data_IF_527369457237
#
_entry.id   IF_527369457237
#
_cell.length_a   1.000
_cell.length_b   1.000
_cell.length_c   1.000
_cell.angle_alpha   90.00
_cell.angle_beta   90.00
_cell.angle_gamma   90.00
#
_symmetry.space_group_name_H-M   'P 1'
#
loop_
_entity.id
_entity.type
_entity.pdbx_description
1 polymer ?
#
# COMPACT_ATOMS: atom_id res chain seq x y z
N UNK A 1 17.49 45.04 -5.57
CA UNK A 1 17.09 44.04 -6.71
C UNK A 1 17.50 42.27 -6.72
N UNK A 2 19.16 42.58 -6.31
CA UNK A 2 20.07 40.82 -6.34
C UNK A 2 18.85 40.01 -5.31
N UNK A 3 18.06 40.33 -4.08
CA UNK A 3 18.08 39.22 -3.35
C UNK A 3 16.69 38.17 -3.72
N UNK A 4 15.91 39.13 -4.53
CA UNK A 4 14.46 39.13 -5.02
C UNK A 4 14.92 37.82 -6.18
N UNK A 5 15.96 37.89 -6.85
CA UNK A 5 16.35 36.78 -7.80
C UNK A 5 16.06 36.01 -7.57
N UNK A 6 17.25 35.74 -6.69
CA UNK A 6 17.52 34.51 -5.84
C UNK A 6 16.71 33.76 -4.79
N UNK A 7 15.40 34.15 -4.41
CA UNK A 7 14.33 33.96 -3.84
C UNK A 7 13.67 33.31 -4.81
N UNK A 8 13.73 33.53 -6.23
CA UNK A 8 12.76 32.85 -7.22
C UNK A 8 13.72 31.92 -7.77
N UNK A 9 14.76 32.00 -8.08
CA UNK A 9 15.67 31.01 -7.88
C UNK A 9 15.39 29.64 -6.80
N UNK A 10 15.58 29.72 -5.60
CA UNK A 10 16.00 29.12 -4.61
C UNK A 10 14.34 28.34 -4.82
N UNK A 11 13.10 29.45 -5.36
CA UNK A 11 11.87 28.62 -5.20
C UNK A 11 11.87 27.41 -5.94
N UNK A 12 12.09 28.01 -7.61
CA UNK A 12 12.28 27.33 -8.84
C UNK A 12 13.03 26.12 -8.39
N UNK A 13 14.10 26.25 -7.73
CA UNK A 13 15.01 25.15 -7.19
C UNK A 13 14.23 23.79 -6.58
N UNK A 14 13.44 24.67 -5.43
CA UNK A 14 12.57 23.81 -4.60
C UNK A 14 11.39 22.84 -4.98
N UNK A 15 10.70 23.94 -6.27
CA UNK A 15 10.19 22.86 -7.05
C UNK A 15 10.63 22.06 -8.30
N UNK A 16 11.42 22.10 -8.94
CA UNK A 16 12.46 21.69 -9.72
C UNK A 16 12.63 20.19 -9.15
N UNK A 17 13.42 20.34 -7.57
CA UNK A 17 13.73 19.02 -7.24
C UNK A 17 12.58 18.82 -6.53
N UNK A 18 11.34 18.98 -6.21
CA UNK A 18 10.46 18.37 -6.00
C UNK A 18 9.53 17.81 -7.10
N UNK A 19 9.50 18.30 -8.17
CA UNK A 19 9.58 17.23 -9.35
C UNK A 19 10.26 16.72 -10.50
N UNK A 20 11.69 16.26 -10.24
CA UNK A 20 12.79 15.94 -10.55
C UNK A 20 12.44 14.02 -9.56
N UNK A 21 12.06 14.41 -7.87
CA UNK A 21 11.89 13.46 -7.01
C UNK A 21 10.09 13.02 -7.46
N UNK A 22 9.52 13.52 -8.31
CA UNK A 22 8.09 13.13 -8.44
C UNK A 22 8.19 12.33 -9.92
N UNK A 23 9.27 11.96 -10.35
CA UNK A 23 9.75 11.32 -11.71
C UNK A 23 8.99 9.65 -11.02
N UNK A 24 9.44 9.41 -10.04
CA UNK A 24 9.18 8.01 -9.60
C UNK A 24 7.67 7.82 -9.29
N UNK A 25 6.97 7.21 -9.93
CA UNK A 25 5.65 6.49 -9.30
C UNK A 25 5.34 6.37 -8.28
N UNK A 26 4.32 7.11 -7.53
CA UNK A 26 4.40 6.86 -6.20
C UNK A 26 3.75 5.34 -5.58
N UNK A 27 3.14 5.31 -6.77
CA UNK A 27 2.64 3.23 -6.64
C UNK A 27 3.34 2.85 -6.30
N UNK A 28 4.83 2.76 -7.37
CA UNK A 28 6.07 1.63 -7.28
C UNK A 28 6.92 2.26 -6.38
N UNK A 29 6.91 3.24 -5.79
CA UNK A 29 7.80 3.51 -4.32
C UNK A 29 6.61 2.92 -3.20
N UNK A 30 5.64 3.35 -2.96
CA UNK A 30 4.62 2.85 -2.16
C UNK A 30 5.06 0.91 -2.40
N UNK A 31 4.90 0.47 -3.41
CA UNK A 31 5.30 -1.03 -3.60
C UNK A 31 6.47 -1.78 -3.00
N UNK A 32 7.55 -1.27 -3.08
CA UNK A 32 8.90 -1.36 -2.01
C UNK A 32 8.82 -1.15 -0.60
N UNK A 33 7.73 -0.26 -0.11
CA UNK A 33 7.52 -0.11 1.61
C UNK A 33 6.64 -0.61 2.05
N UNK A 34 6.30 -1.88 1.84
CA UNK A 34 4.84 -2.98 2.19
C UNK A 34 5.43 -4.39 2.40
N UNK A 35 5.44 -4.85 3.37
CA UNK A 35 5.11 -6.33 3.36
C UNK A 35 4.42 -6.93 2.68
N UNK A 36 4.74 -8.59 2.72
CA UNK A 36 3.82 -10.01 2.54
C UNK A 36 3.23 -9.46 1.14
N UNK A 37 2.08 -9.61 1.40
CA UNK A 37 1.14 -9.43 0.20
C UNK A 37 0.92 -8.04 -0.23
N UNK A 38 1.14 -7.42 0.59
CA UNK A 38 1.11 -5.52 0.05
C UNK A 38 1.14 -5.04 -1.37
N UNK A 39 1.83 -5.90 -2.28
CA UNK A 39 1.68 -5.37 -3.46
C UNK A 39 0.11 -5.96 -4.30
N UNK A 40 -0.19 -7.42 -3.59
CA UNK A 40 -1.58 -7.21 -4.28
C UNK A 40 -2.82 -6.82 -3.81
N UNK A 41 -2.46 -5.98 -2.62
CA UNK A 41 -3.71 -5.37 -2.13
C UNK A 41 -3.89 -4.12 -2.59
N UNK A 42 -2.48 -3.83 -3.40
CA UNK A 42 -2.41 -2.13 -3.92
C UNK A 42 -2.86 -2.33 -5.43
N UNK A 43 -2.73 -3.46 -5.77
CA UNK A 43 -2.76 -4.63 -7.61
C UNK A 43 -4.70 -4.74 -7.57
N UNK A 44 -4.82 -4.91 -6.32
CA UNK A 44 -6.41 -5.33 -6.18
C UNK A 44 -7.52 -3.76 -6.08
N UNK A 45 -6.65 -3.04 -5.28
CA UNK A 45 -7.29 -1.48 -5.08
C UNK A 45 -7.28 -0.64 -5.96
N UNK A 46 -6.46 -0.80 -7.28
CA UNK A 46 -5.90 -0.23 -8.50
C UNK A 46 -6.98 -0.52 -9.64
N UNK A 47 -7.59 -1.99 -9.44
CA UNK A 47 -8.89 -1.80 -10.19
C UNK A 47 -9.73 -1.66 -9.65
N UNK A 48 -10.45 -1.37 -8.34
CA UNK A 48 -11.27 -0.34 -8.32
C UNK A 48 -11.32 0.72 -8.57
N UNK A 49 -10.21 1.83 -7.76
CA UNK A 49 -10.10 2.82 -8.22
C UNK A 49 -8.64 3.96 -8.37
N UNK A 50 -8.03 3.34 -9.59
CA UNK A 50 -6.71 3.97 -9.89
C UNK A 50 -6.26 5.25 -8.97
N UNK A 51 -6.77 6.36 -9.47
CA UNK A 51 -7.00 7.78 -8.90
C UNK A 51 -6.82 7.92 -7.89
N UNK A 52 -7.71 7.08 -6.61
CA UNK A 52 -7.61 7.18 -5.17
C UNK A 52 -6.61 6.44 -4.63
N UNK A 53 -6.12 5.51 -5.51
CA UNK A 53 -4.81 5.09 -5.10
C UNK A 53 -3.54 5.38 -5.08
N UNK A 54 -3.52 6.22 -6.36
CA UNK A 54 -2.47 7.11 -6.55
C UNK A 54 -1.98 8.14 -5.67
N UNK A 55 -3.40 8.79 -5.34
CA UNK A 55 -3.32 9.83 -4.66
C UNK A 55 -2.82 9.59 -2.66
N UNK A 56 -3.33 8.31 -2.52
CA UNK A 56 -3.27 7.81 -1.07
C UNK A 56 -1.58 6.97 -1.07
N UNK A 57 -1.44 6.92 -2.71
CA UNK A 57 0.21 6.12 -2.61
C UNK A 57 1.36 7.35 -2.44
N UNK A 58 0.71 8.95 -2.77
CA UNK A 58 2.01 9.84 -2.93
C UNK A 58 1.67 10.33 -1.68
N UNK A 59 0.81 10.25 -0.74
CA UNK A 59 0.65 10.84 0.72
C UNK A 59 1.27 9.62 1.74
N UNK A 60 1.27 8.29 1.17
CA UNK A 60 2.18 7.46 2.18
C UNK A 60 3.29 7.93 2.02
N UNK A 61 3.99 7.62 0.76
CA UNK A 61 5.25 8.04 0.17
C UNK A 61 5.64 9.41 1.12
N UNK A 62 5.00 10.27 0.39
CA UNK A 62 5.48 11.23 1.49
C UNK A 62 5.56 10.95 2.76
N UNK A 63 4.76 10.29 3.91
CA UNK A 63 4.55 10.26 4.96
C UNK A 63 6.29 9.93 5.67
N UNK A 64 6.14 8.30 4.59
CA UNK A 64 7.65 7.19 4.57
C UNK A 64 8.69 8.52 4.62
N UNK A 65 8.82 9.38 3.86
CA UNK A 65 10.07 10.23 3.66
C UNK A 65 10.11 11.40 4.40
N UNK A 66 9.05 11.65 5.15
CA UNK A 66 9.29 12.52 6.50
C UNK A 66 9.45 11.55 8.04
N UNK A 67 9.47 10.39 7.82
CA UNK A 67 9.79 9.58 9.12
C UNK A 67 8.50 9.20 9.84
N UNK A 68 7.21 9.89 9.20
CA UNK A 68 6.31 9.90 9.81
C UNK A 68 5.17 8.70 10.26
N UNK A 69 5.75 7.86 9.09
CA UNK A 69 5.08 6.10 9.12
C UNK A 69 6.35 5.08 8.90
N UNK A 70 5.76 4.46 9.77
CA UNK A 70 7.20 3.23 10.09
C UNK A 70 6.85 2.57 8.35
N UNK A 71 8.44 1.96 7.99
CA UNK A 71 8.25 1.05 7.21
C UNK A 71 8.80 -0.99 7.54
N UNK A 72 8.72 -1.73 6.90
CA UNK A 72 7.63 -2.11 5.80
C UNK A 72 6.29 -1.77 6.39
N UNK A 73 4.93 -1.07 5.86
CA UNK A 73 3.85 -1.20 5.95
C UNK A 73 3.00 -2.75 5.86
N UNK A 74 2.20 -3.14 7.10
CA UNK A 74 1.70 -4.35 7.30
C UNK A 74 1.09 -4.21 5.74
N UNK A 75 0.76 -5.59 5.31
CA UNK A 75 -0.87 -5.88 4.48
C UNK A 75 -1.95 -5.63 4.86
N UNK A 76 -2.11 -6.12 6.00
CA UNK A 76 -3.33 -5.82 6.57
C UNK A 76 -3.73 -4.81 6.75
N UNK A 77 -3.12 -3.88 7.32
CA UNK A 77 -2.80 -2.27 7.43
C UNK A 77 -3.35 -1.79 6.47
N UNK A 78 -2.72 -1.82 5.35
CA UNK A 78 -2.70 -1.37 4.37
C UNK A 78 -4.23 -1.84 3.68
N UNK A 79 -4.49 -2.89 3.23
CA UNK A 79 -6.02 -3.41 3.37
C UNK A 79 -7.20 -3.05 3.93
N UNK A 80 -7.01 -2.88 5.20
CA UNK A 80 -7.70 -2.03 6.18
C UNK A 80 -7.86 -0.53 6.12
N UNK A 81 -7.05 0.38 5.65
CA UNK A 81 -7.01 2.14 5.05
C UNK A 81 -7.87 1.82 3.98
N UNK A 82 -7.50 0.96 2.85
CA UNK A 82 -8.43 1.12 1.29
C UNK A 82 -9.60 0.59 1.81
N UNK A 83 -10.21 -0.19 2.24
CA UNK A 83 -11.26 -0.26 3.25
C UNK A 83 -11.93 0.94 3.85
N UNK A 84 -11.26 1.56 4.67
CA UNK A 84 -12.17 2.33 5.06
C UNK A 84 -12.12 3.74 4.61
N UNK A 85 -11.58 3.58 3.21
CA UNK A 85 -11.60 4.65 2.08
C UNK A 85 -12.66 4.44 1.42
N UNK A 86 -13.32 3.38 1.57
CA UNK A 86 -14.82 2.89 0.66
C UNK A 86 -14.27 2.26 -0.81
N UNK A 87 -13.08 1.68 -0.32
CA UNK A 87 -12.39 0.67 -1.66
C UNK A 87 -13.12 -0.79 -1.34
N UNK A 88 -13.91 -1.43 -1.92
CA UNK A 88 -14.17 -2.95 -1.95
C UNK A 88 -13.04 -3.79 -2.03
N UNK A 89 -11.81 -3.95 -1.57
CA UNK A 89 -10.59 -4.49 -1.83
C UNK A 89 -10.73 -6.12 -1.61
N UNK A 90 -11.04 -7.07 -2.86
CA UNK A 90 -11.27 -8.11 -2.49
C UNK A 90 -9.59 -9.01 -2.23
N UNK A 91 -9.15 -9.82 -1.79
CA UNK A 91 -7.87 -10.83 -1.95
C UNK A 91 -8.58 -12.07 -1.91
N UNK A 92 -7.33 -12.65 -2.46
CA UNK A 92 -8.54 -14.36 -2.41
C UNK A 92 -7.72 -14.91 -0.82
N UNK A 93 -7.58 -15.26 -0.14
CA UNK A 93 -7.41 -15.82 1.25
C UNK A 93 -7.69 -17.32 1.21
N UNK A 94 -6.39 -18.09 1.18
CA UNK A 94 -6.17 -19.45 1.29
C UNK A 94 -5.38 -19.81 2.30
N UNK A 95 -6.18 -20.32 3.67
CA UNK A 95 -5.58 -20.77 4.63
C UNK A 95 -5.67 -22.38 4.65
N UNK A 96 -4.33 -22.99 4.87
CA UNK A 96 -3.99 -24.21 4.70
C UNK A 96 -4.09 -24.63 6.06
N UNK A 97 -4.42 -26.41 6.37
CA UNK A 97 -4.33 -26.48 8.24
C UNK A 97 -4.12 -27.74 7.69
N UNK A 98 -3.43 -28.58 8.44
CA UNK A 98 -2.82 -29.65 8.65
C UNK A 98 -2.98 -30.17 9.92
N UNK A 99 -3.60 -31.49 9.72
CA UNK A 99 -4.47 -32.10 11.12
C UNK A 99 -3.77 -33.70 10.72
N UNK A 100 -3.45 -34.03 11.67
CA UNK A 100 -3.04 -35.77 11.55
C UNK A 100 -2.50 -36.16 10.47
N UNK A 101 -1.71 -35.77 9.90
CA UNK A 101 -0.91 -35.71 8.75
C UNK A 101 -1.67 -35.59 6.92
N UNK A 102 -3.00 -34.83 7.06
CA UNK A 102 -3.30 -34.95 5.73
C UNK A 102 -3.42 -33.04 6.34
N UNK A 103 -3.83 -32.58 5.33
CA UNK A 103 -3.22 -31.24 4.53
C UNK A 103 -4.72 -30.42 3.97
N UNK A 104 -5.24 -29.62 4.60
CA UNK A 104 -6.61 -29.18 3.97
C UNK A 104 -6.93 -27.70 3.76
N UNK A 105 -7.64 -26.92 2.92
CA UNK A 105 -7.77 -25.67 2.53
C UNK A 105 -9.04 -25.82 4.41
N UNK A 106 -8.95 -25.02 4.87
CA UNK A 106 -9.26 -24.20 5.86
C UNK A 106 -11.28 -23.99 5.81
N UNK A 107 -11.16 -23.58 4.26
CA UNK A 107 -12.86 -23.45 4.30
C UNK A 107 -13.08 -24.60 4.54
N UNK A 108 -12.73 -25.68 3.22
CA UNK A 108 -13.03 -27.04 3.15
C UNK A 108 -13.38 -27.62 4.38
N UNK A 109 -12.29 -27.75 5.73
CA UNK A 109 -12.33 -28.30 6.76
C UNK A 109 -13.34 -27.84 8.07
N UNK A 110 -13.87 -26.47 7.73
CA UNK A 110 -14.97 -26.31 8.24
C UNK A 110 -16.33 -26.24 7.61
N UNK A 111 -16.83 -26.35 6.01
CA UNK A 111 -17.99 -26.59 5.91
C UNK A 111 -18.01 -28.45 5.99
N UNK A 112 -16.99 -28.95 5.95
CA UNK A 112 -16.88 -31.12 6.44
C UNK A 112 -17.31 -30.84 7.67
N UNK A 113 -17.60 -29.94 8.85
CA UNK A 113 -17.73 -30.02 10.02
C UNK A 113 -17.25 -30.70 10.84
N UNK A 114 -15.99 -30.47 11.16
CA UNK A 114 -15.03 -31.39 11.70
C UNK A 114 -15.32 -30.89 13.18
N UNK A 115 -16.54 -31.91 13.72
CA UNK A 115 -17.53 -31.43 14.39
C UNK A 115 -16.49 -32.13 16.21
N UNK A 116 -15.78 -31.34 16.45
CA UNK A 116 -14.82 -31.37 17.88
C UNK A 116 -13.76 -30.39 18.00
N UNK A 117 -14.32 -29.28 18.24
CA UNK A 117 -13.89 -28.32 18.72
C UNK A 117 -14.25 -28.69 20.68
#
# INVERSE_FOLDING_TARGET
MRQRLNELAKQREATEAATEKAQRDPVEELKKNVEGRGEEVIGAALTENPELVRRVAAALVKAIREGRVETPIDSGDLLALFRRLGLNVKVETRLMVQKRGETKDLRKALEEDWQSF
#
